data_IF_433195748335
#
_entry.id   IF_433195748335
#
_cell.length_a   1.000
_cell.length_b   1.000
_cell.length_c   1.000
_cell.angle_alpha   90.00
_cell.angle_beta   90.00
_cell.angle_gamma   90.00
#
_symmetry.space_group_name_H-M   'P 1'
#
loop_
_entity.id
_entity.type
_entity.pdbx_description
1 polymer ?
#
# COMPACT_ATOMS: atom_id res chain seq x y z
N UNK A 1 -6.05 -27.77 -20.67
CA UNK A 1 -6.73 -26.80 -21.33
C UNK A 1 -7.77 -25.98 -20.61
N UNK A 2 -8.92 -26.05 -19.68
CA UNK A 2 -9.66 -25.67 -19.37
C UNK A 2 -9.05 -24.47 -18.55
N UNK A 3 -8.12 -24.18 -17.94
CA UNK A 3 -7.32 -23.76 -17.12
C UNK A 3 -6.85 -22.30 -18.02
N UNK A 4 -6.35 -22.42 -19.39
CA UNK A 4 -5.79 -21.75 -20.03
C UNK A 4 -7.07 -20.63 -20.54
N UNK A 5 -7.96 -21.05 -20.58
CA UNK A 5 -9.13 -20.38 -21.33
C UNK A 5 -9.89 -19.58 -19.87
N UNK A 6 -9.53 -19.46 -19.22
CA UNK A 6 -9.65 -18.83 -17.36
C UNK A 6 -8.95 -17.52 -17.87
N UNK A 7 -7.44 -17.78 -17.83
CA UNK A 7 -6.41 -16.70 -17.41
C UNK A 7 -6.73 -15.89 -19.37
N UNK A 8 -6.91 -16.72 -20.64
CA UNK A 8 -7.28 -15.90 -21.31
C UNK A 8 -8.44 -14.78 -21.00
N UNK A 9 -9.66 -15.30 -20.83
CA UNK A 9 -10.99 -14.38 -20.39
C UNK A 9 -10.36 -13.13 -19.16
N UNK A 10 -9.64 -13.07 -18.03
CA UNK A 10 -9.10 -12.43 -17.53
C UNK A 10 -8.54 -11.54 -18.39
N UNK A 11 -7.31 -11.91 -19.07
CA UNK A 11 -6.37 -10.90 -19.73
C UNK A 11 -7.36 -10.35 -20.32
N UNK A 12 -8.33 -10.52 -21.46
CA UNK A 12 -9.15 -9.88 -22.29
C UNK A 12 -10.32 -8.87 -21.48
N UNK A 13 -10.67 -9.49 -20.22
CA UNK A 13 -11.46 -8.24 -19.59
C UNK A 13 -11.06 -7.11 -19.28
N UNK A 14 -9.33 -7.42 -18.85
CA UNK A 14 -8.61 -6.60 -18.49
C UNK A 14 -8.12 -5.36 -19.76
N UNK A 15 -8.33 -5.74 -20.37
CA UNK A 15 -7.73 -4.99 -21.90
C UNK A 15 -9.20 -4.42 -22.62
N UNK A 16 -9.92 -5.07 -22.10
CA UNK A 16 -11.49 -4.47 -22.54
C UNK A 16 -11.71 -3.36 -21.30
N UNK A 17 -11.23 -3.40 -20.10
CA UNK A 17 -10.84 -2.33 -18.87
C UNK A 17 -10.78 -1.05 -19.57
N UNK A 18 -9.53 -0.88 -20.46
CA UNK A 18 -8.40 0.03 -20.88
C UNK A 18 -9.33 0.89 -22.32
N UNK A 19 -9.97 0.20 -22.90
CA UNK A 19 -10.46 0.15 -23.95
C UNK A 19 -11.96 0.99 -23.63
N UNK A 20 -12.65 0.60 -22.40
CA UNK A 20 -14.11 1.32 -21.81
C UNK A 20 -14.20 1.73 -20.28
N UNK A 21 -12.96 2.60 -19.55
CA UNK A 21 -13.46 2.50 -18.74
C UNK A 21 -14.81 2.96 -17.51
N UNK A 22 -15.72 3.69 -18.10
CA UNK A 22 -16.96 3.95 -17.46
C UNK A 22 -18.48 2.99 -17.34
N UNK A 23 -17.68 1.64 -18.37
CA UNK A 23 -18.54 -0.17 -17.69
C UNK A 23 -17.91 -0.93 -17.08
N UNK A 24 -16.68 -1.03 -17.16
CA UNK A 24 -16.09 -1.77 -16.13
C UNK A 24 -15.68 -1.42 -15.10
N UNK A 25 -15.49 0.01 -14.49
CA UNK A 25 -15.36 0.16 -13.37
C UNK A 25 -16.79 -0.27 -12.32
N UNK A 26 -17.59 -0.32 -12.67
CA UNK A 26 -19.24 -0.72 -11.68
C UNK A 26 -18.90 -2.37 -11.67
N UNK A 27 -18.37 -3.31 -12.82
CA UNK A 27 -18.16 -4.72 -12.87
C UNK A 27 -17.07 -5.28 -12.24
N UNK A 28 -15.69 -3.99 -11.88
CA UNK A 28 -14.99 -4.48 -11.09
C UNK A 28 -14.91 -4.05 -9.65
N UNK A 29 -16.09 -3.01 -9.09
CA UNK A 29 -17.09 -3.46 -7.57
C UNK A 29 -17.56 -4.54 -7.64
N UNK A 30 -18.24 -5.03 -8.57
CA UNK A 30 -19.13 -6.08 -8.29
C UNK A 30 -18.40 -7.79 -8.15
N UNK A 31 -16.58 -7.55 -8.26
CA UNK A 31 -16.16 -8.90 -8.55
C UNK A 31 -16.00 -9.23 -7.26
N UNK A 32 -15.96 -9.83 -6.38
CA UNK A 32 -15.03 -11.07 -5.40
C UNK A 32 -13.97 -11.03 -5.69
N UNK A 33 -12.94 -10.12 -5.33
CA UNK A 33 -11.44 -10.95 -5.24
C UNK A 33 -11.36 -11.60 -4.37
N UNK A 34 -10.42 -12.48 -4.83
CA UNK A 34 -9.21 -13.12 -3.70
C UNK A 34 -8.67 -12.30 -2.79
N UNK A 35 -8.54 -13.02 -2.14
CA UNK A 35 -7.74 -11.67 -0.84
C UNK A 35 -6.42 -11.29 -0.80
N UNK A 36 -5.87 -12.75 -1.59
CA UNK A 36 -4.55 -12.65 -2.43
C UNK A 36 -4.68 -11.42 -3.51
N UNK A 37 -5.42 -11.48 -4.25
CA UNK A 37 -5.27 -10.43 -5.52
C UNK A 37 -5.75 -9.13 -5.47
N UNK A 38 -6.65 -8.63 -4.35
CA UNK A 38 -6.75 -7.56 -3.23
C UNK A 38 -5.66 -6.68 -2.47
N UNK A 39 -4.35 -7.71 -2.00
CA UNK A 39 -3.61 -7.59 -1.52
C UNK A 39 -2.68 -7.25 -2.33
N UNK A 40 -2.16 -7.93 -3.64
CA UNK A 40 -1.60 -7.88 -5.08
C UNK A 40 -1.90 -5.69 -5.19
N UNK A 41 -2.86 -6.38 -5.30
CA UNK A 41 -3.49 -4.49 -6.12
C UNK A 41 -2.77 -3.51 -4.78
N UNK A 42 -3.27 -3.98 -3.81
CA UNK A 42 -2.77 -2.90 -2.56
C UNK A 42 -1.11 -2.97 -2.75
N UNK A 43 -0.06 -3.42 -2.72
CA UNK A 43 1.27 -3.60 -2.97
C UNK A 43 1.39 -3.01 -4.27
N UNK A 44 0.88 -3.21 -5.38
CA UNK A 44 1.11 -2.16 -6.89
C UNK A 44 0.56 -0.60 -6.32
N UNK A 45 -0.49 -0.86 -5.60
CA UNK A 45 -0.87 0.27 -4.87
C UNK A 45 0.38 1.89 -4.27
N UNK A 46 0.74 0.77 -3.36
CA UNK A 46 2.10 1.27 -2.52
C UNK A 46 2.92 1.68 -3.00
N UNK A 47 3.84 0.74 -3.86
CA UNK A 47 4.87 1.10 -4.76
C UNK A 47 4.81 1.79 -5.67
N UNK A 48 3.61 2.40 -6.29
CA UNK A 48 3.41 3.30 -7.47
C UNK A 48 3.13 4.77 -6.02
N UNK A 49 2.57 4.86 -4.53
CA UNK A 49 2.85 5.99 -4.31
C UNK A 49 4.03 6.02 -3.71
N UNK A 50 4.72 4.76 -3.58
CA UNK A 50 6.49 5.23 -2.65
C UNK A 50 7.29 5.87 -3.59
N UNK A 51 7.45 5.03 -5.37
CA UNK A 51 7.79 5.80 -6.56
C UNK A 51 7.55 7.25 -6.83
N UNK A 52 6.25 7.74 -6.56
CA UNK A 52 5.67 9.39 -6.49
C UNK A 52 6.56 9.95 -5.25
N UNK A 53 6.62 9.43 -4.18
CA UNK A 53 6.92 9.87 -2.99
C UNK A 53 8.97 10.30 -3.25
N UNK A 54 9.16 9.31 -3.21
CA UNK A 54 10.73 9.12 -3.81
C UNK A 54 10.78 9.69 -4.72
N UNK A 55 10.71 10.27 -6.04
CA UNK A 55 10.19 11.28 -7.30
C UNK A 55 10.12 12.71 -6.09
N UNK A 56 9.04 12.61 -5.38
CA UNK A 56 8.80 13.98 -5.15
C UNK A 56 9.96 14.28 -4.00
N UNK A 57 10.91 13.25 -2.80
CA UNK A 57 12.22 13.57 -1.91
C UNK A 57 13.22 13.86 -3.14
N UNK A 58 13.31 13.38 -4.02
CA UNK A 58 13.89 14.07 -4.92
C UNK A 58 14.30 15.32 -5.68
N UNK A 59 13.28 15.83 -5.85
CA UNK A 59 12.61 17.32 -6.28
C UNK A 59 12.95 18.09 -5.33
N UNK A 60 12.42 17.53 -4.04
CA UNK A 60 12.30 18.56 -2.67
C UNK A 60 14.44 18.88 -2.33
N UNK A 61 15.18 17.82 -2.44
CA UNK A 61 16.77 17.98 -2.63
C UNK A 61 17.37 18.35 -3.68
N UNK A 62 16.45 18.41 -5.14
CA UNK A 62 17.40 19.14 -6.05
C UNK A 62 17.01 20.52 -5.71
N UNK A 63 15.71 21.08 -5.85
CA UNK A 63 15.12 22.49 -5.62
C UNK A 63 16.23 22.87 -4.19
N UNK A 64 16.65 22.36 -3.38
CA UNK A 64 17.73 23.13 -2.45
C UNK A 64 19.05 22.87 -3.02
N UNK A 65 19.18 22.52 -3.56
CA UNK A 65 20.38 22.09 -4.12
C UNK A 65 21.19 23.13 -4.92
N UNK A 66 20.69 24.20 -5.12
CA UNK A 66 21.07 25.15 -5.93
C UNK A 66 21.52 24.91 -7.24
N UNK A 67 21.56 23.93 -7.72
CA UNK A 67 22.01 23.23 -9.28
C UNK A 67 20.70 23.89 -10.31
N UNK A 68 21.36 24.85 -11.10
CA UNK A 68 20.58 25.37 -12.15
C UNK A 68 20.08 24.35 -13.44
N UNK A 69 20.50 23.23 -13.37
CA UNK A 69 19.97 22.25 -14.45
C UNK A 69 18.80 21.44 -14.03
N UNK A 70 18.70 20.97 -15.35
CA UNK A 70 16.79 20.09 -15.57
C UNK A 70 16.70 18.57 -14.37
N UNK A 71 16.02 18.74 -13.86
CA UNK A 71 15.21 17.57 -12.78
C UNK A 71 15.72 16.25 -13.07
N UNK A 72 15.16 16.13 -14.42
CA UNK A 72 15.27 14.78 -14.91
C UNK A 72 16.91 14.00 -15.21
N UNK A 73 17.58 14.69 -15.25
CA UNK A 73 18.99 14.57 -15.58
C UNK A 73 19.95 14.68 -14.47
N UNK A 74 19.80 15.49 -13.53
CA UNK A 74 20.47 15.81 -12.87
C UNK A 74 19.71 15.70 -11.39
N UNK A 75 18.85 15.81 -10.83
CA UNK A 75 17.67 15.33 -9.77
C UNK A 75 17.62 14.08 -9.49
N UNK A 76 17.23 13.45 -10.52
CA UNK A 76 16.57 11.94 -10.22
C UNK A 76 17.62 11.08 -10.79
N UNK A 77 18.30 10.11 -10.58
CA UNK A 77 19.30 9.40 -10.62
C UNK A 77 18.89 8.14 -11.41
N UNK A 78 19.01 7.34 -12.45
CA UNK A 78 18.63 6.03 -13.08
C UNK A 78 19.18 5.05 -11.97
N UNK A 79 19.45 5.40 -11.13
CA UNK A 79 20.41 4.42 -10.21
C UNK A 79 18.65 3.83 -9.22
N UNK A 80 17.88 4.96 -8.79
CA UNK A 80 16.84 5.38 -8.04
C UNK A 80 15.72 3.81 -8.94
N UNK A 81 15.77 4.45 -10.10
CA UNK A 81 14.66 3.82 -11.36
C UNK A 81 15.35 2.18 -11.23
N UNK A 82 16.34 1.97 -10.72
CA UNK A 82 16.95 0.26 -11.09
C UNK A 82 16.50 -0.10 -9.77
N UNK A 83 16.55 1.09 -8.82
CA UNK A 83 16.15 0.40 -7.41
C UNK A 83 14.70 -0.13 -7.13
N UNK A 84 13.79 0.77 -7.71
CA UNK A 84 12.31 0.49 -7.62
C UNK A 84 12.06 -0.36 -8.70
N UNK A 85 12.83 -1.10 -9.49
CA UNK A 85 12.41 -2.21 -10.32
C UNK A 85 12.83 -3.47 -9.51
N UNK A 86 14.43 -3.49 -8.94
CA UNK A 86 14.58 -4.46 -8.06
C UNK A 86 13.74 -4.79 -7.17
N UNK A 87 13.16 -3.68 -6.39
CA UNK A 87 12.46 -4.03 -5.33
C UNK A 87 11.30 -4.76 -5.60
N UNK A 88 10.24 -4.17 -7.14
CA UNK A 88 9.45 -4.71 -7.43
C UNK A 88 9.73 -6.16 -8.09
N UNK A 89 10.29 -6.22 -8.47
CA UNK A 89 11.11 -8.46 -8.77
C UNK A 89 11.31 -9.15 -7.59
N UNK A 90 11.22 -8.25 -6.93
CA UNK A 90 12.01 -9.12 -5.59
C UNK A 90 10.78 -9.74 -4.78
N UNK A 91 9.82 -8.76 -4.47
CA UNK A 91 8.41 -8.84 -3.76
C UNK A 91 7.68 -9.98 -4.78
N UNK A 92 7.23 -9.85 -5.98
CA UNK A 92 6.74 -10.27 -6.76
C UNK A 92 7.39 -11.78 -7.15
N UNK A 93 8.60 -11.64 -6.95
CA UNK A 93 9.36 -13.40 -6.91
C UNK A 93 9.21 -13.69 -5.06
N UNK A 94 8.93 -13.34 -4.30
CA UNK A 94 8.84 -13.55 -2.95
C UNK A 94 7.40 -14.22 -2.52
N UNK A 95 6.98 -13.38 -3.17
CA UNK A 95 5.30 -14.27 -3.24
C UNK A 95 5.33 -15.22 -4.00
N UNK A 96 5.57 -15.05 -5.69
CA UNK A 96 5.84 -16.85 -5.88
C UNK A 96 6.16 -18.00 -4.93
N UNK A 97 7.19 -17.87 -5.01
CA UNK A 97 7.89 -18.93 -4.31
C UNK A 97 6.76 -19.29 -2.68
N UNK A 98 6.65 -18.07 -2.26
CA UNK A 98 6.09 -18.55 -1.02
C UNK A 98 4.63 -19.80 -1.80
N UNK A 99 3.81 -18.92 -2.48
CA UNK A 99 2.57 -19.48 -3.07
C UNK A 99 3.59 -20.96 -3.51
N UNK A 100 5.10 -21.01 -4.10
CA UNK A 100 5.17 -22.61 -4.33
C UNK A 100 5.39 -23.74 -3.37
N UNK A 101 5.67 -22.60 -2.11
CA UNK A 101 5.97 -23.86 -0.71
C UNK A 101 4.63 -24.17 -0.09
N UNK A 102 3.57 -23.20 -0.48
CA UNK A 102 2.23 -23.65 -0.05
C UNK A 102 1.94 -25.16 -0.68
N UNK A 103 2.25 -25.01 -1.87
CA UNK A 103 1.58 -25.88 -2.91
C UNK A 103 2.58 -27.20 -2.76
N UNK A 104 3.75 -27.25 -2.81
CA UNK A 104 4.30 -28.38 -2.65
C UNK A 104 4.81 -28.94 -1.41
N UNK A 105 4.11 -28.19 0.04
CA UNK A 105 4.41 -28.84 0.90
C UNK A 105 2.98 -29.10 1.29
N UNK A 106 1.93 -28.85 0.31
CA UNK A 106 0.69 -29.02 0.25
C UNK A 106 0.24 -28.19 2.05
N UNK A 107 0.99 -26.81 2.21
CA UNK A 107 0.16 -25.95 3.56
C UNK A 107 -1.07 -25.75 3.37
N UNK A 108 -1.92 -26.34 4.47
CA UNK A 108 -3.46 -26.00 4.94
C UNK A 108 -3.16 -23.95 4.71
N UNK A 109 -4.34 -23.56 4.36
CA UNK A 109 -4.34 -22.22 5.08
C UNK A 109 -4.88 -22.41 6.69
N UNK A 110 -3.59 -21.42 7.49
CA UNK A 110 -3.59 -21.46 9.17
C UNK A 110 -5.23 -21.25 9.49
N UNK A 111 -6.18 -21.42 8.85
CA UNK A 111 -7.56 -21.25 9.68
C UNK A 111 -8.03 -19.90 9.35
N UNK A 112 -9.43 -19.59 9.93
CA UNK A 112 -9.99 -18.58 9.99
C UNK A 112 -10.14 -18.56 11.70
N UNK A 113 -9.49 -17.74 12.24
CA UNK A 113 -9.45 -17.38 13.79
C UNK A 113 -10.53 -15.94 14.15
N UNK A 114 -10.67 -16.27 15.31
CA UNK A 114 -11.29 -14.76 15.39
C UNK A 114 -10.99 -13.26 15.43
N UNK A 115 -9.64 -13.45 15.22
CA UNK A 115 -9.13 -12.15 14.84
C UNK A 115 -9.17 -11.79 13.10
N UNK A 116 -9.07 -12.58 12.56
CA UNK A 116 -9.34 -12.67 10.91
C UNK A 116 -10.56 -13.39 10.16
N UNK A 117 -11.41 -12.21 9.39
CA UNK A 117 -12.99 -13.14 8.44
C UNK A 117 -11.78 -13.59 7.32
N UNK A 118 -10.81 -13.66 6.77
CA UNK A 118 -10.05 -14.00 6.10
C UNK A 118 -9.28 -15.46 5.98
N UNK A 119 -8.55 -16.22 5.10
CA UNK A 119 -8.09 -17.26 5.35
C UNK A 119 -6.83 -16.90 5.61
N UNK A 120 -5.93 -17.21 6.66
CA UNK A 120 -4.43 -16.36 6.50
C UNK A 120 -3.36 -17.78 5.63
N UNK A 121 -2.96 -16.84 4.61
CA UNK A 121 -2.26 -18.21 3.78
C UNK A 121 -0.62 -17.44 4.11
N UNK A 122 0.33 -18.59 3.82
CA UNK A 122 1.53 -17.86 3.70
C UNK A 122 1.85 -16.46 2.75
N UNK A 123 0.99 -17.57 1.54
CA UNK A 123 1.24 -16.30 0.42
C UNK A 123 0.55 -14.57 0.52
N UNK A 124 -0.89 -14.55 1.46
CA UNK A 124 -0.69 -13.45 1.95
C UNK A 124 -0.48 -12.75 2.92
N UNK A 125 0.01 -13.60 4.07
CA UNK A 125 1.46 -13.05 4.77
C UNK A 125 2.59 -12.46 3.90
N UNK A 126 2.98 -13.23 3.23
CA UNK A 126 4.40 -12.52 2.08
C UNK A 126 3.92 -11.17 1.70
N UNK A 127 2.73 -10.84 0.81
CA UNK A 127 2.13 -10.27 0.68
C UNK A 127 2.35 -8.74 1.57
N UNK A 128 1.71 -9.10 2.70
CA UNK A 128 1.58 -8.33 4.10
C UNK A 128 3.14 -7.82 4.19
N UNK A 129 4.01 -8.71 4.38
CA UNK A 129 5.46 -8.04 5.05
C UNK A 129 5.62 -7.33 3.53
N UNK A 130 5.41 -7.53 2.43
CA UNK A 130 5.97 -7.07 1.17
C UNK A 130 5.36 -5.22 1.19
N UNK A 131 3.91 -5.10 1.92
CA UNK A 131 3.10 -3.89 2.00
C UNK A 131 3.89 -2.93 3.45
N UNK A 132 4.14 -4.35 4.20
CA UNK A 132 4.65 -3.29 5.37
C UNK A 132 6.07 -2.43 5.00
N UNK A 133 6.97 -3.20 4.26
CA UNK A 133 8.58 -2.66 3.63
C UNK A 133 7.93 -1.16 2.88
N UNK A 134 6.90 -1.45 2.22
CA UNK A 134 6.55 -0.59 1.08
C UNK A 134 6.32 0.72 1.77
N UNK A 135 5.05 0.51 3.16
CA UNK A 135 4.60 1.00 4.02
C UNK A 135 6.03 2.21 4.66
N UNK A 136 6.54 1.37 4.87
CA UNK A 136 7.82 2.03 5.57
C UNK A 136 8.62 3.16 4.82
N UNK A 137 8.96 2.86 3.63
CA UNK A 137 9.95 3.49 2.94
C UNK A 137 8.98 4.83 2.68
N UNK A 138 7.68 4.84 2.37
CA UNK A 138 6.72 5.67 1.98
C UNK A 138 6.77 6.86 3.26
N UNK A 139 6.47 6.57 5.03
CA UNK A 139 6.34 7.21 5.46
C UNK A 139 7.75 7.49 6.40
N UNK A 140 8.74 6.65 6.38
CA UNK A 140 9.77 6.73 7.41
C UNK A 140 10.96 7.34 6.39
N UNK A 141 10.94 7.12 5.29
CA UNK A 141 12.29 7.42 4.34
C UNK A 141 11.60 8.98 3.13
N UNK A 142 10.95 8.79 2.54
CA UNK A 142 10.83 9.29 1.30
C UNK A 142 9.75 10.67 1.88
N UNK A 143 8.77 10.61 2.39
CA UNK A 143 7.91 11.39 2.90
C UNK A 143 8.54 12.32 3.79
N UNK A 144 9.47 12.41 4.69
CA UNK A 144 10.50 12.97 5.17
C UNK A 144 11.28 13.71 4.49
N UNK A 145 12.04 13.33 3.58
CA UNK A 145 13.12 13.70 2.48
C UNK A 145 12.32 14.53 1.66
N UNK A 146 10.94 14.46 1.29
CA UNK A 146 10.03 15.09 0.60
C UNK A 146 9.86 16.61 0.64
N UNK A 147 10.65 16.69 2.61
CA UNK A 147 9.53 18.18 3.08
C UNK A 147 8.45 18.07 4.15
N UNK A 148 8.20 17.13 4.45
CA UNK A 148 6.44 16.48 4.95
C UNK A 148 6.80 16.13 6.60
N UNK A 149 7.11 16.89 6.97
CA UNK A 149 7.29 16.55 9.17
C UNK A 149 5.61 16.16 9.36
N UNK A 150 6.14 14.78 9.34
CA UNK A 150 4.91 13.51 9.52
C UNK A 150 4.99 13.00 11.08
N UNK A 151 6.04 13.77 11.76
CA UNK A 151 6.15 13.91 13.08
C UNK A 151 5.01 15.20 13.93
N UNK A 152 5.74 15.63 13.27
CA UNK A 152 4.46 17.30 13.68
C UNK A 152 3.05 17.21 12.98
N UNK A 153 3.12 16.27 11.92
CA UNK A 153 1.62 16.32 11.56
C UNK A 153 0.66 14.95 12.20
N UNK A 154 1.50 14.14 12.47
CA UNK A 154 0.96 13.14 13.43
C UNK A 154 1.04 13.28 15.23
N UNK A 155 1.61 14.09 15.43
CA UNK A 155 1.53 15.39 17.19
C UNK A 155 0.17 16.13 17.12
N UNK A 156 0.12 17.09 15.56
CA UNK A 156 -0.83 17.40 15.36
C UNK A 156 -2.17 16.98 15.37
N UNK A 157 -2.42 15.17 14.98
CA UNK A 157 -3.57 14.71 15.13
C UNK A 157 -4.00 13.95 16.37
N UNK A 158 -2.73 13.63 17.01
CA UNK A 158 -3.02 12.84 18.62
C UNK A 158 -3.12 14.31 19.33
N UNK A 159 -2.67 15.51 19.46
CA UNK A 159 -3.29 16.51 19.94
C UNK A 159 -4.85 16.65 20.01
N UNK A 160 -4.95 17.11 18.65
CA UNK A 160 -6.49 17.03 18.20
C UNK A 160 -7.39 15.97 19.11
N UNK A 161 -6.88 14.79 18.48
CA UNK A 161 -7.55 13.59 19.24
C UNK A 161 -7.81 13.65 20.74
N UNK A 162 -6.54 13.96 21.32
CA UNK A 162 -6.42 13.96 23.02
C UNK A 162 -7.83 15.07 23.18
N UNK A 163 -7.61 16.21 22.99
CA UNK A 163 -8.39 17.23 23.23
C UNK A 163 -9.80 17.31 22.77
N UNK A 164 -9.97 16.53 21.98
CA UNK A 164 -11.66 15.46 21.40
C UNK A 164 -12.09 14.90 22.67
N UNK A 165 -11.06 14.01 22.95
CA UNK A 165 -11.52 13.49 24.27
C UNK A 165 -11.79 13.44 25.47
N UNK A 166 -10.63 14.65 25.73
CA UNK A 166 -11.11 16.09 26.51
C UNK A 166 -12.14 16.41 27.01
N UNK A 167 -12.93 16.73 25.91
CA UNK A 167 -13.48 17.71 25.93
C UNK A 167 -15.18 17.02 26.26
N UNK A 168 -14.91 15.69 25.27
CA UNK A 168 -16.22 14.86 25.69
C UNK A 168 -16.43 14.31 27.14
N UNK A 169 -14.91 14.05 27.30
CA UNK A 169 -15.02 13.45 29.14
C UNK A 169 -15.82 14.78 30.28
N UNK A 170 -15.25 15.90 29.64
CA UNK A 170 -15.36 17.07 30.44
C UNK A 170 -16.70 17.50 30.42
N UNK A 171 -17.31 16.90 28.98
CA UNK A 171 -19.33 17.22 29.20
C UNK A 171 -19.82 15.87 29.82
N UNK A 172 -19.33 14.37 29.59
CA UNK A 172 -20.04 13.37 30.84
C UNK A 172 -19.78 14.02 31.77
N UNK A 173 -18.74 14.47 32.56
CA UNK A 173 -18.29 14.69 34.25
C UNK A 173 -19.13 15.89 34.30
N UNK A 174 -19.09 16.80 34.08
CA UNK A 174 -20.31 17.76 34.32
C UNK A 174 -21.56 17.52 34.15
N UNK A 175 -22.17 16.79 33.41
CA UNK A 175 -23.45 16.32 33.24
C UNK A 175 -23.43 15.62 34.65
N UNK A 176 -23.01 14.27 35.20
CA UNK A 176 -22.97 13.88 36.18
C UNK A 176 -22.62 14.05 38.04
N UNK A 177 -22.36 15.43 37.72
CA UNK A 177 -21.84 16.48 39.31
C UNK A 177 -23.55 17.51 39.35
N UNK A 178 -24.52 17.04 38.25
CA UNK A 178 -25.54 18.06 38.12
C UNK A 178 -26.95 17.43 38.85
N UNK A 179 -26.98 16.28 38.71
CA UNK A 179 -27.66 15.05 39.05
C UNK A 179 -28.10 14.82 40.63
N UNK A 180 -27.59 15.91 41.40
CA UNK A 180 -27.69 15.26 43.01
C UNK A 180 -27.63 16.59 43.84
#
# INVERSE_FOLDING_TARGET
MKELLIYKKHAITLLAAVKKPAIVLPTLGLMTFSDCLLGVFLLVGLMTVDFVTGVLASWNMWKNSKIESNFWKYGFSSSRIRLSIIKSVTYFLFIICSYGVEVIFRIKSFGSNNYTDHELTLSLLSIAIACSIEFYSIFFENLPKAGFDIWGYFKKITSKIKSGITTIKDITDGDNNSTT
#
